data_IF_338356927499
#
_entry.id   IF_338356927499
#
_cell.length_a   1.000
_cell.length_b   1.000
_cell.length_c   1.000
_cell.angle_alpha   90.00
_cell.angle_beta   90.00
_cell.angle_gamma   90.00
#
_symmetry.space_group_name_H-M   'P 1'
#
loop_
_entity.id
_entity.type
_entity.pdbx_description
1 polymer ?
#
# COMPACT_ATOMS: atom_id res chain seq x y z
N UNK A 1 44.72 0.46 31.10
CA UNK A 1 43.66 0.37 31.47
C UNK A 1 42.86 1.35 30.90
N UNK A 2 41.54 0.96 30.36
CA UNK A 2 41.21 1.95 29.32
C UNK A 2 40.26 1.25 27.71
N UNK A 3 40.05 0.10 28.20
CA UNK A 3 38.90 -0.32 27.29
C UNK A 3 37.84 0.45 26.74
N UNK A 4 37.56 1.07 26.15
CA UNK A 4 36.59 1.86 25.26
C UNK A 4 35.64 0.35 25.08
N UNK A 5 34.24 0.56 25.59
CA UNK A 5 33.28 -0.26 25.34
C UNK A 5 32.95 -0.08 23.78
N UNK A 6 32.66 -0.66 22.89
CA UNK A 6 31.88 -0.67 21.87
C UNK A 6 30.39 0.05 21.73
N UNK A 7 29.99 0.90 21.89
CA UNK A 7 28.68 1.57 21.74
C UNK A 7 28.20 0.52 20.68
N UNK A 8 26.79 0.15 21.24
CA UNK A 8 25.96 -1.37 20.54
C UNK A 8 24.84 -0.12 20.03
N UNK A 9 25.22 0.34 18.71
CA UNK A 9 23.96 1.04 17.61
C UNK A 9 23.12 0.38 17.70
N UNK A 10 22.10 0.42 18.70
CA UNK A 10 20.50 -0.22 18.49
C UNK A 10 20.28 0.49 17.70
N UNK A 11 19.95 -0.31 16.10
CA UNK A 11 19.61 0.22 15.24
C UNK A 11 17.86 0.04 15.65
N UNK A 12 17.79 1.35 15.91
CA UNK A 12 16.26 1.63 16.04
C UNK A 12 15.32 1.43 14.70
N UNK A 13 15.06 -0.17 14.83
CA UNK A 13 13.91 -0.21 13.66
C UNK A 13 13.21 0.51 13.02
N UNK A 14 13.17 1.08 12.21
CA UNK A 14 12.43 2.43 10.94
C UNK A 14 11.23 1.96 11.08
N UNK A 15 10.28 3.09 12.01
CA UNK A 15 8.75 2.63 12.25
C UNK A 15 7.96 2.46 11.22
N UNK A 16 8.57 3.34 10.15
CA UNK A 16 7.81 3.26 8.59
C UNK A 16 7.76 1.92 8.04
N UNK A 17 9.05 1.18 7.91
CA UNK A 17 9.10 -0.11 7.74
C UNK A 17 8.68 -1.59 8.62
N UNK A 18 8.76 -0.93 9.88
CA UNK A 18 7.85 -1.85 10.37
C UNK A 18 6.18 -2.07 10.30
N UNK A 19 5.44 -0.45 10.02
CA UNK A 19 4.38 -0.13 9.98
C UNK A 19 3.83 -0.81 8.37
N UNK A 20 4.69 -0.93 7.52
CA UNK A 20 4.82 -1.48 5.87
C UNK A 20 4.54 -2.52 6.11
N UNK A 21 5.46 -3.46 6.75
CA UNK A 21 5.32 -5.08 6.88
C UNK A 21 4.08 -5.74 7.78
N UNK A 22 3.76 -4.35 8.68
CA UNK A 22 2.68 -5.24 9.32
C UNK A 22 1.42 -5.23 8.52
N UNK A 23 1.34 -4.07 8.06
CA UNK A 23 0.20 -3.83 6.96
C UNK A 23 0.12 -5.02 5.79
N UNK A 24 1.15 -5.57 5.79
CA UNK A 24 1.26 -6.43 4.37
C UNK A 24 1.84 -8.19 4.48
N UNK A 25 1.90 -8.12 6.20
CA UNK A 25 1.52 -9.57 7.00
C UNK A 25 0.32 -9.61 7.06
N UNK A 26 -0.83 -8.88 7.24
CA UNK A 26 -2.69 -8.62 7.59
C UNK A 26 -2.96 -8.85 6.31
N UNK A 27 -2.44 -8.23 5.05
CA UNK A 27 -2.94 -8.24 4.15
C UNK A 27 -2.86 -9.86 2.76
N UNK A 28 -1.55 -9.14 2.52
CA UNK A 28 -1.20 -10.70 1.93
C UNK A 28 -0.73 -11.72 2.56
N UNK A 29 -0.74 -11.99 3.60
CA UNK A 29 -0.32 -13.14 4.54
C UNK A 29 1.17 -13.46 4.29
N UNK A 30 2.08 -12.70 4.00
CA UNK A 30 3.33 -12.30 3.54
C UNK A 30 4.46 -12.75 4.89
N UNK A 31 4.95 -14.13 4.83
CA UNK A 31 5.87 -14.38 5.95
C UNK A 31 6.76 -13.26 6.10
N UNK A 32 7.77 -13.89 7.11
CA UNK A 32 8.96 -12.07 7.45
C UNK A 32 10.13 -12.89 6.98
N UNK A 33 10.08 -14.30 6.78
CA UNK A 33 11.41 -14.12 5.56
C UNK A 33 11.22 -14.06 4.13
N UNK A 34 10.43 -13.55 3.48
CA UNK A 34 9.89 -12.99 2.05
C UNK A 34 10.48 -11.22 2.42
N UNK A 35 10.04 -10.46 3.17
CA UNK A 35 10.38 -9.29 3.74
C UNK A 35 12.08 -8.87 3.89
N UNK A 36 12.41 -10.02 4.67
CA UNK A 36 13.94 -9.78 5.27
C UNK A 36 14.73 -10.06 4.07
N UNK A 37 14.25 -10.99 3.03
CA UNK A 37 15.03 -11.17 1.76
C UNK A 37 15.01 -10.13 0.72
N UNK A 38 13.70 -9.75 0.66
CA UNK A 38 13.46 -8.31 -0.01
C UNK A 38 14.56 -7.00 0.72
N UNK A 39 14.56 -7.01 1.81
CA UNK A 39 15.47 -6.13 2.49
C UNK A 39 17.23 -6.20 2.56
N UNK A 40 17.18 -7.55 2.24
CA UNK A 40 18.74 -7.72 2.19
C UNK A 40 18.97 -7.93 0.95
N UNK A 41 18.26 -7.48 -0.06
CA UNK A 41 18.77 -7.30 -1.80
C UNK A 41 18.89 -5.53 -1.82
N UNK A 42 20.04 -5.38 -1.84
CA UNK A 42 20.66 -3.61 -1.68
C UNK A 42 19.67 -2.75 -2.52
N UNK A 43 19.02 -3.44 -3.91
CA UNK A 43 18.82 -2.72 -4.92
C UNK A 43 17.06 -2.61 -5.02
N UNK A 44 16.37 -3.54 -4.16
CA UNK A 44 15.43 -3.69 -3.88
C UNK A 44 15.09 -2.82 -2.32
N UNK A 45 16.15 -3.00 -1.58
CA UNK A 45 15.88 -1.71 -0.37
C UNK A 45 16.10 -0.74 -0.58
N UNK A 46 16.89 -0.03 -1.95
CA UNK A 46 17.06 1.20 -2.50
C UNK A 46 15.95 1.53 -2.79
N UNK A 47 14.76 1.16 -3.61
CA UNK A 47 14.14 1.62 -4.10
C UNK A 47 13.01 2.15 -2.89
N UNK A 48 12.65 1.03 -2.20
CA UNK A 48 11.53 1.55 -0.68
C UNK A 48 11.82 2.83 -0.12
N UNK A 49 13.60 2.62 0.66
CA UNK A 49 14.03 3.82 1.07
C UNK A 49 13.85 4.91 0.64
N UNK A 50 14.57 4.75 -0.90
CA UNK A 50 14.34 6.31 -1.97
C UNK A 50 12.54 6.88 -2.04
N UNK A 51 12.20 5.83 -2.28
CA UNK A 51 10.45 6.11 -1.87
C UNK A 51 10.21 6.97 -0.47
N UNK A 52 10.22 6.11 0.39
CA UNK A 52 10.29 6.67 1.66
C UNK A 52 10.84 8.06 2.09
N UNK A 53 12.18 8.71 1.74
CA UNK A 53 13.02 10.01 1.52
C UNK A 53 12.69 10.85 0.51
N UNK A 54 11.63 10.57 -0.14
CA UNK A 54 11.35 11.18 -1.21
C UNK A 54 11.97 11.65 -2.65
N UNK A 55 13.51 10.51 -2.86
CA UNK A 55 14.72 10.55 -3.80
C UNK A 55 14.09 10.28 -4.51
N UNK A 56 13.05 9.98 -4.87
CA UNK A 56 12.01 9.41 -6.26
C UNK A 56 11.11 10.14 -6.85
N UNK A 57 10.51 11.04 -7.79
CA UNK A 57 9.86 11.86 -8.48
C UNK A 57 8.78 11.21 -8.09
N UNK A 58 8.38 9.60 -8.01
CA UNK A 58 7.27 8.43 -7.87
C UNK A 58 6.56 8.49 -6.47
N UNK A 59 5.31 8.80 -6.56
CA UNK A 59 4.23 9.23 -5.56
C UNK A 59 3.66 7.99 -5.00
N UNK A 60 3.60 6.89 -6.20
CA UNK A 60 3.39 5.70 -6.25
C UNK A 60 4.07 4.47 -5.78
N UNK A 61 4.39 3.82 -4.63
CA UNK A 61 5.04 2.41 -4.45
C UNK A 61 4.31 1.17 -4.29
N UNK A 62 4.21 0.18 -4.83
CA UNK A 62 3.83 -1.00 -5.04
C UNK A 62 4.28 -2.14 -4.48
N UNK A 63 3.83 -2.71 -3.63
CA UNK A 63 4.79 -4.16 -2.94
C UNK A 63 3.66 -5.36 -3.75
N UNK A 64 4.72 -6.15 -4.16
CA UNK A 64 4.17 -7.26 -5.21
C UNK A 64 4.63 -8.27 -5.35
N UNK A 65 4.41 -9.76 -5.23
CA UNK A 65 5.24 -11.16 -5.60
C UNK A 65 5.78 -10.85 -7.04
N UNK A 66 6.91 -10.64 -7.49
CA UNK A 66 7.13 -11.46 -8.76
C UNK A 66 7.00 -12.95 -8.87
N UNK A 67 7.16 -13.73 -10.95
CA UNK A 67 6.52 -14.61 -10.84
C UNK A 67 7.43 -15.92 -10.24
N UNK A 68 8.23 -15.57 -9.71
CA UNK A 68 9.32 -16.16 -9.02
C UNK A 68 8.91 -16.68 -7.17
N UNK A 69 8.06 -15.88 -6.89
CA UNK A 69 7.03 -15.30 -5.42
C UNK A 69 8.00 -14.91 -4.40
N UNK A 70 9.03 -14.09 -5.08
CA UNK A 70 9.85 -12.92 -4.10
C UNK A 70 8.66 -11.61 -4.01
N UNK A 71 8.96 -11.19 -3.18
CA UNK A 71 8.31 -9.38 -2.69
C UNK A 71 9.21 -8.52 -3.08
N UNK A 72 8.48 -7.80 -4.44
CA UNK A 72 9.60 -7.01 -4.68
C UNK A 72 8.62 -5.64 -4.84
N UNK A 73 9.13 -4.51 -4.43
CA UNK A 73 8.92 -2.77 -4.35
C UNK A 73 8.15 -2.68 -6.02
N UNK A 74 7.87 -1.80 -6.74
CA UNK A 74 7.61 -1.40 -7.77
C UNK A 74 7.12 -0.05 -7.68
N UNK A 75 7.99 0.93 -8.62
CA UNK A 75 7.44 2.30 -8.61
C UNK A 75 6.55 2.16 -9.61
N UNK A 76 5.28 3.21 -9.01
CA UNK A 76 4.38 3.31 -10.16
C UNK A 76 3.38 2.22 -10.26
N UNK A 77 2.08 2.40 -10.69
CA UNK A 77 1.17 1.21 -11.05
C UNK A 77 1.93 0.17 -12.15
N UNK A 78 2.56 -0.51 -11.99
CA UNK A 78 2.55 -1.79 -12.99
C UNK A 78 1.43 -2.42 -13.91
N UNK A 79 1.70 -2.48 -15.39
CA UNK A 79 0.57 -2.32 -16.64
C UNK A 79 -0.04 -3.65 -16.35
N UNK A 80 0.05 -4.93 -15.38
CA UNK A 80 -0.98 -5.54 -14.56
C UNK A 80 -0.32 -6.44 -13.59
N UNK A 81 -1.49 -6.27 -12.63
CA UNK A 81 -1.39 -7.11 -11.02
C UNK A 81 -1.86 -8.63 -11.27
N UNK A 82 -0.74 -9.32 -11.39
CA UNK A 82 -1.30 -10.64 -11.36
C UNK A 82 -2.11 -11.59 -9.64
N UNK A 83 -1.00 -11.11 -9.16
CA UNK A 83 -0.92 -11.17 -7.29
C UNK A 83 -1.44 -10.49 -7.00
N UNK A 84 -1.64 -10.78 -5.31
CA UNK A 84 -2.32 -9.64 -4.28
C UNK A 84 -1.30 -8.86 -4.26
N UNK A 85 -1.61 -7.34 -4.49
CA UNK A 85 -0.41 -6.14 -4.02
C UNK A 85 -0.78 -5.27 -3.50
N UNK A 86 0.33 -4.21 -2.74
CA UNK A 86 -0.26 -3.43 -1.55
C UNK A 86 0.30 -2.36 -2.56
N UNK A 87 -0.66 -0.90 -2.54
CA UNK A 87 -0.31 0.38 -2.78
C UNK A 87 0.12 1.31 -1.31
N UNK A 88 1.06 2.01 -1.76
CA UNK A 88 1.38 3.26 -0.84
C UNK A 88 1.50 4.50 -1.59
N UNK A 89 0.64 5.26 -1.98
CA UNK A 89 0.67 6.47 -2.39
C UNK A 89 1.09 7.79 -1.26
N UNK A 90 1.96 9.00 -1.88
CA UNK A 90 2.08 10.05 -0.86
C UNK A 90 1.16 11.09 -1.25
N UNK A 91 0.65 11.46 -0.18
CA UNK A 91 -0.09 12.45 -0.61
C UNK A 91 1.03 13.95 -0.95
N UNK A 92 1.82 14.29 -0.43
CA UNK A 92 2.79 15.48 -1.17
C UNK A 92 4.14 14.56 -1.63
N UNK A 93 5.29 15.77 -1.93
CA UNK A 93 6.61 15.12 -2.34
C UNK A 93 7.47 15.45 -1.55
N UNK A 94 7.10 15.71 -0.16
CA UNK A 94 7.88 15.52 0.98
C UNK A 94 8.24 14.40 1.26
N UNK A 95 9.44 14.08 2.18
CA UNK A 95 10.09 13.21 2.87
C UNK A 95 8.99 12.32 4.08
N UNK A 96 8.70 11.29 4.09
CA UNK A 96 8.07 10.36 4.86
C UNK A 96 8.89 10.24 6.61
N UNK A 97 8.46 10.93 7.42
CA UNK A 97 9.30 10.89 8.66
C UNK A 97 8.56 9.25 9.62
N UNK A 98 8.54 8.93 10.85
CA UNK A 98 8.43 8.07 11.43
C UNK A 98 6.94 8.43 11.86
N UNK A 99 7.05 10.10 12.14
CA UNK A 99 6.00 11.10 13.07
C UNK A 99 4.42 10.76 12.10
N UNK A 100 5.02 11.36 10.77
CA UNK A 100 4.06 12.21 9.40
C UNK A 100 3.56 10.69 8.60
N UNK A 101 4.15 9.55 8.35
CA UNK A 101 4.21 8.74 7.25
C UNK A 101 2.14 8.10 7.46
N UNK A 102 1.59 7.98 8.36
CA UNK A 102 0.21 7.65 8.90
C UNK A 102 -0.64 8.76 8.53
N UNK A 103 -0.31 10.27 8.14
CA UNK A 103 -1.16 10.92 7.50
C UNK A 103 -0.30 10.95 5.90
N UNK A 104 0.25 10.71 5.69
CA UNK A 104 0.73 10.93 4.46
C UNK A 104 0.82 9.89 3.30
N UNK A 105 1.00 8.79 3.89
CA UNK A 105 0.61 7.52 3.04
C UNK A 105 -0.97 7.39 3.09
N UNK A 106 -1.39 7.12 2.02
CA UNK A 106 -2.63 6.83 1.64
C UNK A 106 -2.12 4.89 0.90
N UNK A 107 -2.47 3.76 1.88
CA UNK A 107 -2.21 2.52 1.39
C UNK A 107 -3.43 1.84 1.22
N UNK A 108 -3.69 0.69 0.68
CA UNK A 108 -4.84 -0.38 0.14
C UNK A 108 -4.02 -1.77 -0.69
N UNK A 109 -4.94 -2.80 -0.79
CA UNK A 109 -4.74 -3.66 -1.32
C UNK A 109 -5.03 -3.46 -2.52
N UNK A 110 -4.52 -4.22 -3.84
CA UNK A 110 -4.65 -4.35 -4.73
C UNK A 110 -5.08 -5.69 -5.10
N UNK A 111 -6.55 -6.33 -5.66
CA UNK A 111 -6.57 -7.45 -5.68
C UNK A 111 -6.29 -8.39 -7.38
N UNK A 112 -6.00 -9.29 -7.44
CA UNK A 112 -5.25 -10.13 -8.60
C UNK A 112 -6.58 -9.75 -9.42
N UNK A 113 -6.80 -9.24 -10.95
CA UNK A 113 -7.55 -9.14 -12.13
C UNK A 113 -8.78 -8.99 -11.60
N UNK A 114 -8.99 -7.00 -11.25
CA UNK A 114 -10.27 -6.62 -11.01
C UNK A 114 -10.84 -6.75 -12.09
N UNK A 115 -10.80 -7.57 -13.12
CA UNK A 115 -12.34 -7.98 -13.87
C UNK A 115 -12.49 -9.14 -13.67
N UNK A 116 -11.46 -10.06 -13.27
CA UNK A 116 -12.35 -11.36 -13.23
C UNK A 116 -13.25 -11.40 -11.33
N UNK A 117 -12.84 -10.32 -10.45
CA UNK A 117 -13.41 -10.07 -9.49
C UNK A 117 -14.90 -9.81 -9.85
N UNK A 118 -14.64 -8.53 -10.52
CA UNK A 118 -16.11 -7.63 -11.22
C UNK A 118 -17.17 -8.83 -12.06
N UNK A 119 -16.74 -9.84 -12.44
CA UNK A 119 -17.16 -10.66 -13.15
C UNK A 119 -17.96 -11.43 -11.99
N UNK A 120 -17.29 -11.72 -11.17
CA UNK A 120 -18.19 -12.73 -9.59
C UNK A 120 -18.95 -11.54 -8.92
N UNK A 121 -18.78 -10.37 -9.03
CA UNK A 121 -19.64 -9.34 -7.91
C UNK A 121 -20.73 -8.52 -9.22
N UNK A 122 -20.26 -8.80 -10.45
CA UNK A 122 -21.80 -8.89 -11.02
C UNK A 122 -22.89 -9.91 -11.67
N UNK A 123 -21.98 -10.77 -11.07
CA UNK A 123 -23.26 -12.13 -10.78
C UNK A 123 -24.28 -12.21 -9.37
N UNK A 124 -23.51 -11.21 -8.55
CA UNK A 124 -25.11 -11.41 -7.56
C UNK A 124 -25.37 -10.23 -7.32
N UNK A 125 -25.58 -9.19 -8.35
CA UNK A 125 -26.50 -8.15 -8.36
C UNK A 125 -27.47 -8.21 -9.96
N UNK A 126 -28.92 -8.71 -9.42
CA UNK A 126 -29.63 -8.96 -10.48
C UNK A 126 -29.70 -7.34 -10.95
N UNK A 127 -29.38 -7.58 -12.34
CA UNK A 127 -29.51 -5.84 -13.64
C UNK A 127 -30.70 -5.35 -12.69
N UNK A 128 -30.38 -3.75 -12.77
CA UNK A 128 -31.90 -2.94 -11.65
C UNK A 128 -31.28 -1.90 -12.01
N UNK A 129 -30.06 -1.72 -11.59
CA UNK A 129 -30.03 -0.27 -11.19
C UNK A 129 -28.29 0.15 -11.49
N UNK A 130 -28.24 0.87 -12.51
CA UNK A 130 -26.96 1.38 -13.38
C UNK A 130 -25.95 2.82 -12.45
N UNK A 131 -26.80 3.27 -11.04
CA UNK A 131 -26.19 3.99 -10.17
C UNK A 131 -25.57 3.69 -9.51
N UNK A 132 -25.88 2.11 -9.17
CA UNK A 132 -24.76 1.61 -7.82
C UNK A 132 -23.82 0.80 -8.02
N UNK A 133 -23.38 0.54 -9.70
CA UNK A 133 -21.58 0.26 -9.85
C UNK A 133 -20.51 1.04 -9.55
N UNK A 134 -20.60 2.46 -9.54
CA UNK A 134 -19.76 3.36 -9.23
C UNK A 134 -19.26 3.62 -7.74
N UNK A 135 -19.99 3.05 -7.08
CA UNK A 135 -20.08 3.33 -5.36
C UNK A 135 -19.13 1.67 -4.81
N UNK A 136 -19.77 0.93 -5.94
CA UNK A 136 -18.85 -0.74 -5.42
C UNK A 136 -17.23 -0.45 -5.85
N UNK A 137 -16.74 0.70 -6.85
CA UNK A 137 -15.54 0.10 -7.11
C UNK A 137 -14.55 1.17 -6.31
N UNK A 138 -14.98 1.65 -5.02
CA UNK A 138 -13.93 2.51 -4.21
C UNK A 138 -14.37 1.86 -3.03
N UNK A 139 -13.37 0.90 -2.51
CA UNK A 139 -13.46 0.94 -0.99
C UNK A 139 -12.75 1.71 -0.25
N UNK A 140 -13.24 2.47 0.07
CA UNK A 140 -13.12 3.94 1.01
C UNK A 140 -12.83 2.93 2.55
N UNK A 141 -12.19 3.31 3.61
CA UNK A 141 -12.73 2.74 5.44
C UNK A 141 -12.62 4.00 5.33
N UNK A 142 -13.94 4.12 6.12
CA UNK A 142 -14.46 4.93 7.52
C UNK A 142 -14.36 6.47 7.27
N UNK A 143 -15.66 7.23 7.29
CA UNK A 143 -15.84 7.80 8.06
C UNK A 143 -17.78 8.45 7.14
N UNK A 144 -18.51 7.82 8.36
CA UNK A 144 -20.20 8.26 8.18
C UNK A 144 -20.56 9.18 8.17
N UNK A 145 -19.72 10.65 8.02
CA UNK A 145 -20.11 11.95 7.95
C UNK A 145 -20.16 12.76 6.87
N UNK A 146 -19.54 12.22 6.17
CA UNK A 146 -19.74 12.68 4.74
C UNK A 146 -20.71 11.82 3.34
N UNK A 147 -21.24 11.19 3.84
CA UNK A 147 -22.55 10.17 3.34
C UNK A 147 -23.86 11.23 3.20
N UNK A 148 -24.19 11.93 4.19
CA UNK A 148 -25.26 12.76 3.73
C UNK A 148 -25.26 14.15 3.33
N UNK A 149 -23.91 14.63 3.02
CA UNK A 149 -23.85 15.80 2.36
C UNK A 149 -23.96 15.71 0.66
N UNK A 150 -23.66 14.29 0.26
CA UNK A 150 -23.61 13.52 -0.78
C UNK A 150 -24.93 13.17 -1.44
N UNK A 151 -25.61 12.77 -0.44
CA UNK A 151 -27.38 12.56 -0.70
C UNK A 151 -28.01 13.87 -1.10
N UNK A 152 -27.59 14.76 -0.23
CA UNK A 152 -29.07 16.15 -0.28
C UNK A 152 -28.28 16.77 -1.56
N UNK A 153 -27.22 16.15 -2.37
CA UNK A 153 -26.82 17.28 -3.61
C UNK A 153 -27.33 16.49 -4.54
N UNK A 154 -27.49 15.17 -4.69
CA UNK A 154 -28.60 14.45 -5.89
C UNK A 154 -29.61 14.47 -5.62
N UNK A 155 -30.55 14.96 -4.54
CA UNK A 155 -32.13 14.94 -4.92
C UNK A 155 -32.28 16.66 -5.09
N UNK A 156 -31.41 17.54 -5.96
CA UNK A 156 -32.11 18.46 -6.31
C UNK A 156 -31.45 18.84 -7.88
N UNK A 157 -31.73 17.86 -8.45
CA UNK A 157 -31.49 17.95 -10.15
C UNK A 157 -33.24 17.17 -10.70
#
# INVERSE_FOLDING_TARGET
MGEASPEKKEEEEDLRLTFMFEYLQKTMRLKQERWTKMLATEELEKILMDFLNGRVADEVLVMTLNPAGQLIPVLGFPASIRNKAVYFIKRDKETITGENFRRRLVFGDMAPKPVDELATLVEEVNYGDEHLCIFALIRVPTSVASWYEASLLLDHQ
#
